data_IF_165995965622
#
_entry.id   IF_165995965622
#
_cell.length_a   1.000
_cell.length_b   1.000
_cell.length_c   1.000
_cell.angle_alpha   90.00
_cell.angle_beta   90.00
_cell.angle_gamma   90.00
#
_symmetry.space_group_name_H-M   'P 1'
#
loop_
_entity.id
_entity.type
_entity.pdbx_description
1 polymer ?
#
# COMPACT_ATOMS: atom_id res chain seq x y z
N UNK A 1 -14.85 -26.24 -18.73
CA UNK A 1 -13.96 -25.50 -18.03
C UNK A 1 -13.55 -24.24 -18.78
N UNK A 2 -13.93 -22.97 -18.43
CA UNK A 2 -13.88 -21.62 -19.51
C UNK A 2 -12.40 -21.63 -19.11
N UNK A 3 -11.64 -21.15 -20.69
CA UNK A 3 -10.55 -20.66 -20.22
C UNK A 3 -9.96 -19.20 -19.66
N UNK A 4 -10.90 -18.90 -19.64
CA UNK A 4 -10.57 -17.54 -18.69
C UNK A 4 -10.08 -18.33 -17.03
N UNK A 5 -10.68 -19.05 -16.20
CA UNK A 5 -10.67 -19.50 -14.93
C UNK A 5 -9.06 -20.33 -14.93
N UNK A 6 -8.60 -21.13 -16.34
CA UNK A 6 -7.37 -21.61 -15.94
C UNK A 6 -6.29 -20.48 -15.85
N UNK A 7 -6.29 -19.38 -16.79
CA UNK A 7 -5.78 -18.10 -16.85
C UNK A 7 -5.10 -17.42 -15.41
N UNK A 8 -6.25 -17.38 -14.77
CA UNK A 8 -6.22 -16.72 -13.74
C UNK A 8 -5.52 -17.32 -12.57
N UNK A 9 -5.80 -19.07 -12.43
CA UNK A 9 -5.27 -19.82 -11.72
C UNK A 9 -3.87 -19.74 -11.61
N UNK A 10 -3.05 -20.25 -13.41
CA UNK A 10 -1.64 -19.62 -13.91
C UNK A 10 -1.29 -18.60 -12.85
N UNK A 11 -1.55 -17.62 -13.19
CA UNK A 11 -1.50 -16.43 -13.23
C UNK A 11 -1.21 -15.75 -11.56
N UNK A 12 -2.06 -16.74 -10.52
CA UNK A 12 -2.01 -16.48 -9.10
C UNK A 12 -0.58 -17.34 -8.59
N UNK A 13 -0.42 -18.37 -9.17
CA UNK A 13 0.75 -19.12 -8.83
C UNK A 13 2.20 -19.00 -9.34
N UNK A 14 2.34 -18.20 -10.32
CA UNK A 14 3.29 -17.51 -11.09
C UNK A 14 3.64 -16.05 -10.37
N UNK A 15 2.75 -15.63 -9.64
CA UNK A 15 2.72 -14.20 -8.62
C UNK A 15 3.44 -14.97 -7.31
N UNK A 16 2.96 -15.81 -6.64
CA UNK A 16 3.62 -16.53 -5.58
C UNK A 16 5.14 -17.07 -5.28
N UNK A 17 5.35 -18.17 -7.16
CA UNK A 17 6.62 -18.26 -7.41
C UNK A 17 7.57 -17.08 -6.90
N UNK A 18 7.31 -16.09 -8.21
CA UNK A 18 7.87 -14.33 -7.97
C UNK A 18 8.54 -14.09 -6.57
N UNK A 19 7.13 -14.30 -5.69
CA UNK A 19 7.81 -13.57 -4.53
C UNK A 19 8.58 -14.61 -3.42
N UNK A 20 8.49 -16.09 -3.82
CA UNK A 20 8.87 -16.91 -2.81
C UNK A 20 10.53 -17.16 -3.12
N UNK A 21 11.10 -16.89 -4.26
CA UNK A 21 12.54 -16.34 -5.27
C UNK A 21 13.11 -15.19 -3.91
N UNK A 22 12.59 -14.14 -3.50
CA UNK A 22 13.13 -12.91 -2.92
C UNK A 22 12.91 -13.10 -1.59
N UNK A 23 12.25 -13.99 -1.30
CA UNK A 23 12.00 -13.81 0.39
C UNK A 23 12.60 -14.71 1.34
N UNK A 24 14.13 -13.66 2.43
CA UNK A 24 14.35 -14.72 3.17
C UNK A 24 13.44 -14.84 4.60
N UNK A 25 12.47 -14.30 4.59
CA UNK A 25 11.46 -14.19 6.02
C UNK A 25 10.44 -15.44 6.01
N UNK A 26 9.81 -16.21 6.41
CA UNK A 26 9.04 -17.14 6.68
C UNK A 26 7.60 -15.89 6.98
N UNK A 27 6.81 -15.85 5.92
CA UNK A 27 5.70 -15.45 6.16
C UNK A 27 4.51 -15.94 7.36
N UNK A 28 4.78 -17.04 7.57
CA UNK A 28 3.57 -17.75 8.21
C UNK A 28 4.28 -17.50 9.74
N UNK A 29 5.06 -17.09 10.03
CA UNK A 29 5.73 -16.97 11.12
C UNK A 29 6.00 -15.52 11.63
N UNK A 30 5.27 -14.72 10.95
CA UNK A 30 6.29 -13.24 10.99
C UNK A 30 5.09 -12.34 11.29
N UNK A 31 5.35 -11.71 12.51
CA UNK A 31 4.68 -10.93 13.70
C UNK A 31 5.49 -9.24 13.54
N UNK A 32 4.50 -8.69 13.10
CA UNK A 32 4.82 -7.15 13.07
C UNK A 32 3.47 -6.35 13.14
N UNK A 33 4.09 -5.10 13.64
CA UNK A 33 3.81 -3.57 13.85
C UNK A 33 4.21 -2.65 13.40
N UNK A 34 3.15 -1.66 12.88
CA UNK A 34 3.45 -0.52 12.30
C UNK A 34 2.60 0.78 12.48
N UNK A 35 3.25 1.77 13.10
CA UNK A 35 2.69 3.02 13.22
C UNK A 35 2.94 4.03 12.13
N UNK A 36 2.05 4.89 11.77
CA UNK A 36 2.69 6.09 10.95
C UNK A 36 1.53 6.43 10.20
N UNK A 37 1.74 6.99 8.93
CA UNK A 37 0.96 7.45 7.55
C UNK A 37 0.52 7.20 6.88
N UNK A 38 -0.53 6.98 6.57
CA UNK A 38 -0.64 6.28 4.88
C UNK A 38 -1.72 7.97 4.12
N UNK A 39 -0.88 7.62 3.13
CA UNK A 39 -1.28 8.70 2.49
C UNK A 39 -1.73 8.07 0.90
N UNK A 40 -3.08 8.46 0.40
CA UNK A 40 -3.43 7.72 -0.73
C UNK A 40 -3.52 8.60 -1.86
N UNK A 41 -3.47 9.03 -3.25
CA UNK A 41 -4.13 9.81 -4.49
C UNK A 41 -4.20 8.79 -5.27
N UNK A 42 -5.36 9.49 -6.13
CA UNK A 42 -6.24 8.12 -6.60
C UNK A 42 -6.68 9.31 -7.77
N UNK A 43 -7.23 8.22 -8.77
CA UNK A 43 -7.79 9.26 -10.40
C UNK A 43 -9.23 9.54 -10.29
N UNK A 44 -10.17 8.95 -9.06
CA UNK A 44 -11.36 9.15 -8.55
C UNK A 44 -11.32 10.83 -8.08
N UNK A 45 -12.71 11.38 -8.54
CA UNK A 45 -13.37 12.78 -7.92
C UNK A 45 -13.30 12.78 -6.01
N UNK A 46 -12.93 13.92 -5.96
CA UNK A 46 -12.65 13.92 -4.13
C UNK A 46 -14.70 14.34 -3.99
N UNK A 47 -14.65 13.65 -2.93
CA UNK A 47 -13.81 12.32 -2.33
C UNK A 47 -14.47 10.84 -2.82
N UNK A 48 -13.26 10.39 -2.82
CA UNK A 48 -13.17 8.57 -3.25
C UNK A 48 -14.45 7.95 -2.46
N UNK A 49 -15.38 7.06 -3.06
CA UNK A 49 -16.27 6.65 -2.72
C UNK A 49 -16.04 5.06 -2.20
N UNK A 50 -14.57 4.52 -2.58
CA UNK A 50 -14.33 3.35 -1.42
C UNK A 50 -14.36 2.83 -0.25
N UNK A 51 -14.02 4.05 0.73
CA UNK A 51 -13.81 3.92 2.20
C UNK A 51 -15.60 3.58 2.53
N UNK A 52 -16.05 4.65 1.86
CA UNK A 52 -17.72 4.63 2.29
C UNK A 52 -18.21 3.07 1.94
N UNK A 53 -17.63 2.84 1.03
CA UNK A 53 -18.79 1.32 0.18
C UNK A 53 -17.93 -0.15 0.72
N UNK A 54 -16.47 0.01 1.49
CA UNK A 54 -15.68 -0.96 1.98
C UNK A 54 -15.24 -1.68 0.67
N UNK A 55 -14.82 -1.10 -0.40
CA UNK A 55 -14.32 -1.07 -1.77
C UNK A 55 -15.51 -2.04 -2.62
N UNK A 56 -17.05 -1.39 -2.21
CA UNK A 56 -18.18 -2.61 -3.09
C UNK A 56 -18.48 -1.83 -4.05
N UNK A 57 -18.80 -0.61 -4.43
CA UNK A 57 -18.90 0.61 -5.32
C UNK A 57 -18.25 0.38 -6.19
N UNK A 58 -18.47 1.01 -7.70
CA UNK A 58 -17.37 1.08 -8.71
C UNK A 58 -17.13 2.30 -8.20
N UNK A 59 -15.56 2.93 -8.36
CA UNK A 59 -14.82 4.22 -8.52
C UNK A 59 -15.42 5.13 -8.93
N UNK A 60 -15.60 6.11 -8.96
CA UNK A 60 -16.33 7.34 -9.54
C UNK A 60 -15.52 8.11 -10.21
N UNK A 61 -14.22 7.41 -10.62
CA UNK A 61 -13.46 7.80 -11.66
C UNK A 61 -13.96 8.09 -12.88
N UNK A 62 -13.40 8.72 -14.29
CA UNK A 62 -13.79 8.59 -15.13
C UNK A 62 -14.55 7.28 -16.53
N UNK A 63 -13.20 6.18 -15.96
CA UNK A 63 -13.62 5.08 -16.56
C UNK A 63 -14.11 3.52 -15.68
N UNK A 64 -14.32 3.93 -14.80
CA UNK A 64 -14.84 3.06 -13.36
C UNK A 64 -13.43 2.10 -13.22
N UNK A 65 -12.24 2.65 -13.29
CA UNK A 65 -10.90 1.71 -12.94
C UNK A 65 -10.71 2.62 -11.96
N UNK A 66 -9.63 2.66 -10.88
CA UNK A 66 -9.05 3.11 -9.93
C UNK A 66 -7.58 2.60 -10.10
N UNK A 67 -6.75 3.99 -10.65
CA UNK A 67 -5.65 4.05 -10.63
C UNK A 67 -4.99 4.75 -9.43
N UNK A 68 -4.04 4.33 -8.61
CA UNK A 68 -3.36 5.20 -7.67
C UNK A 68 -1.67 5.04 -7.34
N UNK A 69 -1.20 6.11 -6.25
CA UNK A 69 -0.20 5.97 -5.51
C UNK A 69 -0.39 6.02 -4.19
N UNK A 70 -0.23 4.55 -3.61
CA UNK A 70 -0.07 4.96 -1.58
C UNK A 70 1.65 4.92 -0.97
N UNK A 71 1.59 5.68 -0.27
CA UNK A 71 2.36 6.08 0.32
C UNK A 71 2.37 5.66 1.67
N UNK A 72 3.29 4.74 1.99
CA UNK A 72 3.11 4.81 4.27
C UNK A 72 4.56 4.96 4.25
N UNK A 73 4.55 5.63 5.49
CA UNK A 73 5.60 6.43 5.83
C UNK A 73 5.59 6.13 7.52
N UNK A 74 6.53 4.75 8.26
CA UNK A 74 6.56 3.97 9.12
C UNK A 74 7.18 4.90 10.36
N UNK A 75 6.71 5.84 10.92
CA UNK A 75 7.17 6.41 12.04
C UNK A 75 7.70 5.24 13.34
N UNK A 76 7.05 4.46 13.65
CA UNK A 76 7.34 3.36 14.22
C UNK A 76 7.30 2.03 14.22
N UNK A 77 8.04 0.58 14.06
CA UNK A 77 7.46 -0.27 13.79
C UNK A 77 8.09 -1.37 13.63
N UNK A 78 7.97 -2.87 14.19
CA UNK A 78 9.10 -3.90 13.81
C UNK A 78 8.30 -4.43 12.94
N UNK A 79 9.11 -5.79 13.06
CA UNK A 79 8.65 -6.97 12.16
C UNK A 79 9.83 -8.46 12.98
N UNK A 80 8.99 -9.13 13.63
CA UNK A 80 9.71 -10.06 14.23
C UNK A 80 9.27 -12.00 13.39
N UNK A 81 10.37 -12.61 13.01
CA UNK A 81 10.50 -14.20 12.52
C UNK A 81 10.21 -15.09 13.82
N UNK A 82 9.01 -14.97 14.56
CA UNK A 82 9.07 -16.31 15.53
C UNK A 82 9.56 -18.10 14.92
N UNK A 83 10.18 -18.50 15.81
CA UNK A 83 10.28 -19.72 15.50
C UNK A 83 8.88 -20.82 15.86
N UNK A 84 8.31 -21.64 15.54
CA UNK A 84 7.13 -22.21 15.39
C UNK A 84 7.66 -23.41 15.95
N UNK A 85 8.63 -23.74 16.44
CA UNK A 85 9.35 -25.61 16.87
C UNK A 85 9.30 -26.55 15.60
N UNK A 86 8.60 -26.26 13.98
CA UNK A 86 8.77 -27.58 13.32
C UNK A 86 9.55 -26.67 12.02
N UNK A 87 10.79 -26.81 11.71
CA UNK A 87 11.51 -26.29 10.57
C UNK A 87 12.27 -27.38 10.01
N UNK A 88 11.54 -28.06 8.68
CA UNK A 88 12.37 -28.87 8.32
C UNK A 88 13.40 -28.59 7.10
N UNK A 89 13.89 -27.32 7.40
CA UNK A 89 14.92 -26.51 6.64
C UNK A 89 15.57 -25.95 8.21
N UNK A 90 16.65 -26.64 8.51
CA UNK A 90 17.72 -25.74 10.33
C UNK A 90 18.10 -24.47 9.54
N UNK A 91 17.18 -23.18 9.84
CA UNK A 91 17.34 -21.98 9.63
C UNK A 91 17.14 -21.11 10.80
N UNK A 92 18.40 -20.38 10.86
CA UNK A 92 17.71 -19.47 12.17
C UNK A 92 16.88 -18.48 12.27
N UNK A 93 16.18 -18.50 12.92
CA UNK A 93 14.89 -17.14 12.69
C UNK A 93 15.98 -15.41 12.86
N UNK A 94 15.28 -14.43 12.25
CA UNK A 94 16.18 -13.43 11.94
C UNK A 94 16.41 -12.25 12.98
N UNK A 95 14.71 -13.02 14.33
CA UNK A 95 14.95 -12.28 14.97
C UNK A 95 14.25 -10.55 14.69
N UNK A 96 14.10 -9.90 15.48
CA UNK A 96 13.62 -8.29 15.42
C UNK A 96 14.32 -7.74 14.28
N UNK A 97 13.33 -7.20 13.45
CA UNK A 97 14.17 -6.68 12.25
C UNK A 97 13.37 -4.80 12.55
N UNK A 98 14.10 -3.91 12.79
CA UNK A 98 13.50 -2.89 13.13
C UNK A 98 12.63 -1.89 11.21
N UNK A 99 11.62 -1.68 11.69
CA UNK A 99 10.82 -0.89 10.47
C UNK A 99 10.90 0.40 10.90
N UNK A 100 11.36 0.68 11.81
CA UNK A 100 10.98 2.24 12.15
C UNK A 100 11.43 3.56 10.87
N UNK A 101 11.50 4.87 10.73
CA UNK A 101 11.57 5.56 9.77
C UNK A 101 11.93 5.26 8.56
N UNK A 102 11.57 3.89 7.89
CA UNK A 102 11.56 3.63 6.38
C UNK A 102 10.00 3.81 6.30
N UNK A 103 10.21 3.97 4.61
CA UNK A 103 8.84 4.29 3.81
C UNK A 103 8.66 3.19 2.88
N UNK A 104 7.62 3.14 2.61
CA UNK A 104 6.64 2.14 1.50
C UNK A 104 6.28 2.66 0.69
N UNK A 105 5.90 2.81 -0.66
CA UNK A 105 4.93 3.60 -1.74
C UNK A 105 4.56 1.79 -2.38
N UNK A 106 3.27 1.73 -2.99
CA UNK A 106 2.85 0.88 -3.90
C UNK A 106 2.27 1.70 -5.24
N UNK A 107 2.35 1.57 -6.22
CA UNK A 107 1.60 1.53 -7.51
C UNK A 107 0.78 0.54 -7.62
N UNK A 108 -0.77 0.64 -7.97
CA UNK A 108 -1.68 0.25 -8.04
C UNK A 108 -3.07 0.38 -9.18
N UNK A 109 -3.20 -0.57 -9.56
CA UNK A 109 -4.33 -0.12 -10.43
C UNK A 109 -5.26 -1.32 -10.38
N UNK A 110 -6.67 -0.98 -9.94
CA UNK A 110 -7.64 -1.89 -10.31
C UNK A 110 -8.47 -1.56 -11.42
N UNK A 111 -9.27 -3.12 -11.90
CA UNK A 111 -10.33 -2.79 -13.17
C UNK A 111 -11.62 -2.45 -12.73
N UNK A 112 -12.21 -2.60 -11.23
CA UNK A 112 -13.19 -2.22 -10.90
C UNK A 112 -13.33 -2.02 -9.83
N UNK A 113 -14.67 -2.31 -8.93
CA UNK A 113 -14.93 -2.01 -7.23
C UNK A 113 -13.64 -2.46 -6.81
N UNK A 114 -13.33 -1.77 -5.57
CA UNK A 114 -11.46 -2.46 -5.08
C UNK A 114 -11.45 -3.55 -4.31
N UNK A 115 -12.91 -4.43 -3.86
CA UNK A 115 -13.07 -5.33 -3.12
C UNK A 115 -13.19 -6.44 -4.46
N UNK A 116 -13.18 -6.06 -5.57
CA UNK A 116 -13.48 -7.54 -6.81
C UNK A 116 -12.52 -7.63 -7.33
N UNK A 117 -11.03 -7.40 -6.90
CA UNK A 117 -9.54 -8.35 -6.59
C UNK A 117 -9.17 -7.42 -8.64
N UNK A 118 -8.32 -9.00 -8.64
CA UNK A 118 -7.63 -8.23 -10.02
C UNK A 118 -7.11 -7.15 -9.99
N UNK A 119 -6.26 -6.89 -8.81
CA UNK A 119 -5.49 -5.91 -8.57
C UNK A 119 -3.95 -6.03 -9.58
N UNK A 120 -3.13 -5.01 -10.51
CA UNK A 120 -2.18 -4.98 -10.68
C UNK A 120 -0.89 -3.61 -8.96
N UNK A 121 -0.38 -4.65 -9.04
CA UNK A 121 0.69 -3.93 -7.69
C UNK A 121 2.19 -3.60 -8.27
N UNK A 122 2.85 -3.17 -7.64
CA UNK A 122 4.13 -2.53 -7.90
C UNK A 122 4.69 -2.16 -6.01
N UNK A 123 5.28 -2.69 -5.88
CA UNK A 123 5.81 -2.21 -4.13
C UNK A 123 7.44 -0.81 -4.40
N UNK A 124 7.70 -0.47 -4.04
CA UNK A 124 8.77 0.32 -3.66
C UNK A 124 9.26 0.20 -2.06
N UNK A 125 10.18 -0.17 -1.68
CA UNK A 125 10.80 -0.01 -0.40
C UNK A 125 11.96 0.75 -0.29
N UNK A 126 11.94 1.86 0.78
CA UNK A 126 13.43 2.54 1.35
C UNK A 126 14.94 2.06 1.00
N UNK A 127 15.55 2.31 0.41
CA UNK A 127 16.72 1.43 0.31
C UNK A 127 17.82 1.77 1.50
N UNK A 128 17.05 2.56 2.70
CA UNK A 128 18.04 2.67 4.16
C UNK A 128 17.36 1.23 4.57
N UNK A 129 16.13 0.39 4.40
CA UNK A 129 15.78 -1.15 5.02
C UNK A 129 17.13 -1.94 4.38
N UNK A 130 17.48 -2.43 6.09
CA UNK A 130 18.16 -3.26 6.20
C UNK A 130 17.33 -4.92 4.86
N UNK A 131 18.88 -5.70 4.36
CA UNK A 131 17.99 -6.46 3.36
C UNK A 131 16.87 -7.39 4.00
N UNK A 132 16.97 -7.74 5.45
CA UNK A 132 15.81 -8.46 6.29
C UNK A 132 14.40 -7.60 6.06
N UNK A 133 15.26 -6.16 6.59
CA UNK A 133 13.27 -5.70 6.96
C UNK A 133 12.96 -5.16 5.74
N UNK A 134 14.02 -5.00 4.26
CA UNK A 134 13.33 -4.89 2.90
C UNK A 134 12.06 -6.47 2.54
N UNK A 135 12.86 -7.50 2.92
CA UNK A 135 12.06 -8.92 2.90
C UNK A 135 10.53 -8.55 3.97
N UNK A 136 10.93 -8.30 4.59
CA UNK A 136 9.89 -8.60 5.95
C UNK A 136 8.28 -7.17 5.20
N UNK A 137 9.14 -6.21 4.69
CA UNK A 137 7.91 -5.44 4.37
C UNK A 137 7.42 -5.98 2.75
N UNK A 138 8.23 -6.41 2.23
CA UNK A 138 7.50 -6.97 0.93
C UNK A 138 6.87 -7.98 1.14
N UNK A 139 7.13 -9.29 2.35
CA UNK A 139 5.60 -9.92 2.75
C UNK A 139 4.83 -9.34 3.22
N UNK A 140 4.85 -8.44 3.78
CA UNK A 140 3.94 -7.57 4.77
C UNK A 140 2.62 -7.06 3.54
N UNK A 141 3.25 -6.33 3.05
CA UNK A 141 2.49 -5.48 1.74
C UNK A 141 2.49 -6.39 0.64
N UNK A 142 2.48 -6.95 0.46
CA UNK A 142 1.96 -8.24 -0.42
C UNK A 142 0.69 -9.27 0.28
N UNK A 143 0.78 -8.99 1.72
CA UNK A 143 -0.70 -9.65 2.35
C UNK A 143 -0.34 -11.24 2.62
N UNK A 144 1.44 -11.52 2.56
CA UNK A 144 1.72 -13.17 2.92
C UNK A 144 1.64 -13.01 4.32
N UNK A 145 2.17 -12.19 5.02
CA UNK A 145 2.16 -11.94 6.49
C UNK A 145 1.10 -11.89 7.47
N UNK A 146 -0.23 -11.85 6.63
CA UNK A 146 -1.67 -11.60 7.39
C UNK A 146 -1.92 -10.68 7.97
N UNK A 147 -2.25 -10.15 8.74
CA UNK A 147 -2.95 -8.85 9.64
C UNK A 147 -3.32 -8.03 8.81
N UNK A 148 -3.72 -6.97 9.17
CA UNK A 148 -3.99 -5.34 8.44
C UNK A 148 -4.01 -5.83 6.97
N UNK A 149 -2.84 -6.26 6.03
CA UNK A 149 -2.91 -6.29 4.50
C UNK A 149 -3.02 -7.55 4.13
N UNK A 150 -3.32 -8.36 5.03
CA UNK A 150 -3.20 -9.96 5.01
C UNK A 150 -4.53 -10.27 3.86
N UNK A 151 -5.41 -9.36 3.31
CA UNK A 151 -6.55 -9.67 2.18
C UNK A 151 -5.95 -9.68 0.84
N UNK A 152 -4.70 -8.43 1.04
CA UNK A 152 -4.01 -8.23 -0.40
C UNK A 152 -3.79 -9.57 -1.25
N UNK A 153 -3.22 -10.38 -0.50
CA UNK A 153 -2.89 -11.79 -1.25
C UNK A 153 -4.16 -12.35 -2.39
N UNK A 154 -5.51 -11.77 -2.13
CA UNK A 154 -6.35 -12.39 -2.49
C UNK A 154 -6.88 -11.04 -3.42
N UNK A 155 -6.38 -10.25 -3.50
CA UNK A 155 -6.62 -8.89 -4.69
C UNK A 155 -5.53 -8.99 -5.55
N UNK A 156 -5.17 -8.63 -5.39
CA UNK A 156 -3.34 -8.75 -6.12
C UNK A 156 -3.23 -10.46 -7.30
N UNK A 157 -3.36 -10.05 -8.36
CA UNK A 157 -3.79 -10.74 -9.58
C UNK A 157 -2.44 -10.84 -10.31
N UNK A 158 -1.97 -9.73 -10.32
CA UNK A 158 -0.50 -9.22 -11.41
C UNK A 158 0.50 -8.46 -9.98
N UNK A 159 1.24 -8.89 -9.80
CA UNK A 159 2.61 -8.37 -9.13
C UNK A 159 3.95 -8.01 -9.92
N UNK A 160 4.27 -6.87 -10.08
CA UNK A 160 5.25 -6.36 -11.28
C UNK A 160 6.71 -6.04 -10.43
N UNK A 161 6.82 -6.99 -9.33
CA UNK A 161 7.81 -6.84 -8.47
C UNK A 161 7.84 -5.66 -7.26
N UNK A 162 9.13 -5.71 -6.62
CA UNK A 162 9.75 -5.06 -5.97
C UNK A 162 10.82 -3.82 -6.18
N UNK A 163 10.90 -2.91 -5.83
CA UNK A 163 12.13 -1.83 -6.48
C UNK A 163 12.65 -1.46 -5.11
N UNK A 164 14.21 -1.56 -4.52
CA UNK A 164 14.54 -0.63 -3.67
C UNK A 164 14.71 0.49 -3.97
N UNK A 165 14.35 1.53 -3.51
CA UNK A 165 14.30 2.86 -4.20
C UNK A 165 14.68 4.10 -2.73
N UNK A 166 15.13 5.05 -2.77
CA UNK A 166 15.48 6.80 -2.06
C UNK A 166 13.88 7.17 -2.12
N UNK A 167 13.36 7.07 -0.95
CA UNK A 167 11.98 7.50 -0.68
C UNK A 167 11.55 8.72 0.28
N UNK A 168 11.31 10.32 0.25
CA UNK A 168 11.20 10.92 1.04
C UNK A 168 9.79 11.31 1.35
N UNK A 169 9.58 11.31 2.70
CA UNK A 169 7.93 11.95 3.15
C UNK A 169 8.23 13.00 3.91
N UNK A 170 7.52 13.66 3.74
CA UNK A 170 7.28 15.76 4.42
C UNK A 170 6.43 16.02 4.43
N UNK A 171 5.99 16.18 5.50
CA UNK A 171 4.87 17.55 6.15
C UNK A 171 5.33 18.54 5.74
N UNK A 172 4.14 19.26 5.13
CA UNK A 172 3.79 20.43 4.79
C UNK A 172 2.85 21.57 5.78
N UNK A 173 3.12 22.61 5.32
CA UNK A 173 1.10 23.23 5.92
C UNK A 173 -0.10 23.37 5.19
N UNK A 174 -0.05 22.98 4.23
CA UNK A 174 -1.06 22.24 3.53
C UNK A 174 -1.05 20.71 3.38
N UNK A 175 -0.62 20.59 3.63
CA UNK A 175 -0.66 18.64 3.49
C UNK A 175 0.67 17.70 3.55
N UNK A 176 0.78 17.04 2.49
CA UNK A 176 2.02 16.01 2.59
C UNK A 176 2.64 15.70 1.19
N UNK A 177 3.98 15.20 1.57
CA UNK A 177 4.20 14.75 0.07
C UNK A 177 4.99 13.51 0.33
N UNK A 178 5.68 12.64 -0.64
CA UNK A 178 5.83 11.24 -0.33
C UNK A 178 6.38 11.16 -2.32
N UNK A 179 7.62 10.90 -2.03
CA UNK A 179 8.35 11.25 -3.30
C UNK A 179 9.69 10.32 -3.71
N UNK A 180 9.65 9.59 -4.85
CA UNK A 180 10.86 9.11 -5.66
C UNK A 180 11.56 9.19 -6.87
N UNK A 181 12.57 9.67 -6.98
CA UNK A 181 13.10 10.48 -7.84
C UNK A 181 12.56 9.61 -9.12
N UNK A 182 12.41 10.31 -10.07
CA UNK A 182 12.39 10.16 -11.15
C UNK A 182 10.72 8.96 -11.29
N UNK A 183 9.89 8.38 -10.23
CA UNK A 183 9.34 7.71 -9.93
C UNK A 183 7.67 7.98 -9.85
N UNK A 184 8.07 8.86 -8.44
CA UNK A 184 6.91 9.18 -7.73
C UNK A 184 7.37 10.73 -7.29
N UNK A 185 6.05 11.99 -7.91
CA UNK A 185 5.93 12.86 -6.97
C UNK A 185 4.17 13.29 -6.72
N UNK A 186 4.51 12.32 -5.40
CA UNK A 186 3.17 12.69 -4.80
C UNK A 186 2.77 13.81 -3.96
N UNK A 187 2.09 14.60 -3.81
CA UNK A 187 1.39 15.60 -3.04
C UNK A 187 0.41 15.38 -2.67
N UNK A 188 -0.44 15.60 -2.14
CA UNK A 188 -1.58 16.16 -1.25
C UNK A 188 -1.76 17.18 -0.46
N UNK A 189 -2.79 17.88 -0.76
CA UNK A 189 -3.18 18.76 0.33
C UNK A 189 -4.74 18.53 0.80
N UNK A 190 -5.02 18.89 1.83
CA UNK A 190 -6.27 19.14 2.68
C UNK A 190 -7.43 19.51 2.06
N UNK A 191 -8.60 19.40 2.01
CA UNK A 191 -9.29 19.87 1.76
C UNK A 191 -9.92 20.46 3.23
N UNK A 192 -10.29 22.17 2.71
CA UNK A 192 -10.52 23.08 3.94
C UNK A 192 -11.71 22.56 4.00
N UNK A 193 -12.26 22.47 5.60
CA UNK A 193 -13.26 22.54 6.67
C UNK A 193 -14.14 24.11 6.23
N UNK A 194 -15.40 24.31 6.60
CA UNK A 194 -16.39 25.47 6.88
C UNK A 194 -15.73 26.31 7.42
N UNK A 195 -14.93 25.91 8.93
CA UNK A 195 -13.99 27.05 9.54
C UNK A 195 -12.75 27.21 9.51
N UNK A 196 -12.21 28.50 9.38
CA UNK A 196 -10.93 28.32 9.09
C UNK A 196 -10.23 27.78 10.32
N UNK A 197 -9.21 27.32 9.41
CA UNK A 197 -7.88 26.11 10.15
C UNK A 197 -8.73 25.04 10.04
N UNK A 198 -9.88 24.41 10.01
CA UNK A 198 -10.40 22.92 9.94
C UNK A 198 -10.05 22.25 8.81
N UNK A 199 -9.64 21.25 8.64
CA UNK A 199 -10.07 20.23 7.63
C UNK A 199 -11.02 19.43 7.74
N UNK A 200 -11.74 19.06 6.17
CA UNK A 200 -12.39 18.30 6.20
C UNK A 200 -11.87 16.68 6.20
N UNK A 201 -12.69 15.88 7.67
CA UNK A 201 -12.80 14.48 8.07
C UNK A 201 -13.68 13.57 7.94
N UNK A 202 -13.41 12.45 7.74
CA UNK A 202 -14.44 11.29 7.66
C UNK A 202 -13.88 10.47 9.44
N UNK A 203 -14.68 10.49 10.18
CA UNK A 203 -14.63 9.83 11.18
C UNK A 203 -15.84 8.82 11.46
N UNK A 204 -15.08 7.95 12.40
CA UNK A 204 -15.90 6.61 12.86
C UNK A 204 -16.53 5.47 11.43
N UNK A 205 -15.12 5.70 10.61
CA UNK A 205 -15.23 4.42 9.29
C UNK A 205 -15.12 2.93 10.27
N UNK A 206 -15.72 2.18 9.27
CA UNK A 206 -15.09 0.91 9.27
C UNK A 206 -14.24 0.31 8.09
N UNK A 207 -13.02 1.53 7.63
CA UNK A 207 -12.24 1.30 6.96
C UNK A 207 -10.86 0.51 7.02
N UNK A 208 -10.52 -0.28 6.34
CA UNK A 208 -9.44 -1.26 6.68
C UNK A 208 -8.07 -0.63 7.44
N UNK A 209 -8.48 1.00 6.48
CA UNK A 209 -6.86 1.88 6.43
C UNK A 209 -6.81 2.36 7.91
N UNK A 210 -7.98 2.91 8.23
CA UNK A 210 -8.30 3.72 9.75
C UNK A 210 -10.11 4.11 9.87
N UNK A 211 -9.89 4.45 11.22
CA UNK A 211 -11.22 4.28 11.71
C UNK A 211 -11.56 6.07 11.44
N UNK A 212 -10.21 6.93 11.12
CA UNK A 212 -10.45 8.33 10.62
C UNK A 212 -9.63 8.47 9.35
N UNK A 213 -10.76 10.09 8.92
CA UNK A 213 -9.46 9.86 7.27
C UNK A 213 -9.39 11.46 7.17
N UNK A 214 -8.45 12.18 6.50
CA UNK A 214 -8.44 13.76 6.37
C UNK A 214 -8.65 13.44 4.69
N UNK A 215 -9.53 14.04 4.27
CA UNK A 215 -9.93 13.97 2.81
C UNK A 215 -9.28 15.37 2.47
N UNK A 216 -8.65 14.85 1.35
CA UNK A 216 -7.42 15.56 0.66
C UNK A 216 -7.80 15.21 -0.83
N UNK A 217 -6.61 16.38 -1.87
CA UNK A 217 -6.57 16.38 -3.53
C UNK A 217 -5.69 16.14 -3.24
N UNK A 218 -5.03 15.59 -4.84
CA UNK A 218 -3.55 15.88 -5.29
C UNK A 218 -3.35 16.89 -5.73
N UNK A 219 -2.35 17.55 -5.15
CA UNK A 219 -1.34 18.92 -5.32
C UNK A 219 -0.82 19.26 -6.23
N UNK A 220 -0.83 20.63 -6.77
CA UNK A 220 0.18 20.93 -7.87
C UNK A 220 1.04 19.81 -9.28
N UNK A 221 0.73 18.92 -8.50
CA UNK A 221 1.83 18.00 -9.51
C UNK A 221 2.20 16.23 -8.16
N UNK A 222 0.93 15.39 -8.74
CA UNK A 222 1.02 14.38 -8.44
C UNK A 222 0.98 13.41 -9.29
N UNK A 223 2.05 12.47 -9.31
CA UNK A 223 2.46 12.00 -10.65
C UNK A 223 3.13 10.57 -10.11
N UNK A 224 2.68 9.49 -11.05
CA UNK A 224 3.45 8.58 -10.78
C UNK A 224 3.87 7.81 -12.08
N UNK A 225 5.43 7.55 -12.56
CA UNK A 225 5.79 7.28 -13.88
C UNK A 225 6.80 6.03 -13.42
N UNK A 226 5.99 4.55 -13.84
CA UNK A 226 6.36 3.14 -13.78
C UNK A 226 6.30 2.21 -13.96
N UNK A 227 6.66 1.39 -14.50
CA UNK A 227 6.11 0.48 -15.30
C UNK A 227 5.44 0.06 -16.30
N UNK A 228 5.55 1.35 -17.33
CA UNK A 228 4.96 2.06 -18.72
C UNK A 228 3.71 2.61 -18.27
N UNK A 229 3.50 2.84 -16.94
CA UNK A 229 2.48 3.97 -16.53
C UNK A 229 3.06 5.47 -16.46
N UNK A 230 2.27 6.44 -17.15
CA UNK A 230 2.22 7.06 -16.83
C UNK A 230 0.79 8.06 -15.50
N UNK A 231 0.76 8.35 -14.87
CA UNK A 231 -0.50 8.95 -14.15
C UNK A 231 -0.11 10.44 -13.77
N UNK A 232 -0.89 11.18 -13.96
CA UNK A 232 -1.25 12.63 -13.29
C UNK A 232 -2.62 12.35 -12.31
N UNK A 233 -2.39 12.58 -11.33
CA UNK A 233 -3.63 12.62 -9.88
C UNK A 233 -3.65 14.02 -9.57
N UNK A 234 -2.57 14.82 -9.96
CA UNK A 234 -3.48 16.63 -9.98
C UNK A 234 -5.09 16.68 -9.97
N UNK A 235 -5.40 17.31 -8.97
CA UNK A 235 -6.69 17.20 -8.54
C UNK A 235 -7.62 15.97 -7.83
N UNK A 236 -7.12 15.12 -8.34
CA UNK A 236 -7.73 13.65 -7.95
C UNK A 236 -8.45 13.06 -6.85
N UNK A 237 -8.68 12.53 -5.76
CA UNK A 237 -9.18 12.32 -4.56
C UNK A 237 -7.59 12.05 -3.77
N UNK A 238 -7.46 12.17 -2.74
CA UNK A 238 -6.57 11.52 -1.91
C UNK A 238 -7.16 11.63 -0.69
N UNK A 239 -6.68 10.78 0.15
CA UNK A 239 -6.65 10.70 1.38
C UNK A 239 -5.61 10.86 2.53
N UNK A 240 -5.55 10.77 3.64
CA UNK A 240 -4.45 10.70 4.86
C UNK A 240 -5.12 10.02 5.90
N UNK A 241 -4.21 8.94 6.35
CA UNK A 241 -4.49 8.64 7.99
C UNK A 241 -3.61 8.46 8.58
N UNK A 242 -3.78 8.37 9.59
CA UNK A 242 -2.93 7.86 11.12
C UNK A 242 -3.25 5.87 10.99
N UNK A 243 -2.52 5.63 10.88
CA UNK A 243 -2.19 3.81 11.06
C UNK A 243 -1.23 3.43 12.21
N UNK A 244 -2.11 2.13 12.65
CA UNK A 244 -2.11 1.68 13.26
C UNK A 244 -2.41 0.02 13.28
N UNK A 245 -1.06 -0.68 12.57
CA UNK A 245 -1.38 -1.69 12.13
C UNK A 245 -0.64 -2.83 12.29
N UNK A 246 -1.33 -4.33 12.61
CA UNK A 246 -0.75 -5.47 12.74
C UNK A 246 -0.60 -6.21 12.18
N UNK A 247 0.29 -7.59 12.14
CA UNK A 247 0.17 -8.85 11.90
C UNK A 247 0.25 -9.92 12.88
N UNK A 248 -0.37 -11.41 12.37
CA UNK A 248 -0.06 -12.35 13.50
C UNK A 248 1.09 -12.93 14.58
#
# INVERSE_FOLDING_TARGET
PDKNTQRVVGSVDVYKRQLYNYMTVNPLNLHWEIKGNFLLNCNCDVFCNCPMSLGRAVPNSPNGKCFSWWGINIEEGYAEEKWSGFNPIKRESKGIMDLSGLNVAILLEVPGPLGSGGWTAGLYIDEKASDDAADALAVIFSGQAGGQTGWFRHMIANFLGVKRCSISYKETDDGWSFTIPEILDGRIEHEPGKERGEVVKVSNLKYWVAPEIIVCKGSKRSRIRDHGRNWDFTGGSAEYCAVDWAGP
#
